data_IF_696554540126
#
_entry.id   IF_696554540126
#
_cell.length_a   1.000
_cell.length_b   1.000
_cell.length_c   1.000
_cell.angle_alpha   90.00
_cell.angle_beta   90.00
_cell.angle_gamma   90.00
#
_symmetry.space_group_name_H-M   'P 1'
#
loop_
_entity.id
_entity.type
_entity.pdbx_description
1 polymer ?
#
# COMPACT_ATOMS: atom_id res chain seq x y z
N UNK A 1 -0.17 8.15 -18.49
CA UNK A 1 1.04 9.47 -18.27
C UNK A 1 1.37 8.92 -16.87
N UNK A 2 1.12 8.69 -15.68
CA UNK A 2 2.06 8.26 -14.61
C UNK A 2 2.84 7.22 -14.62
N UNK A 3 2.33 6.38 -15.54
CA UNK A 3 3.90 5.49 -15.45
C UNK A 3 5.02 5.96 -16.14
N UNK A 4 5.23 6.81 -17.50
CA UNK A 4 6.45 7.36 -17.69
C UNK A 4 6.67 8.09 -16.88
N UNK A 5 6.37 8.96 -15.56
CA UNK A 5 7.09 9.78 -14.82
C UNK A 5 7.78 8.86 -13.40
N UNK A 6 6.81 8.07 -13.39
CA UNK A 6 7.10 6.81 -12.42
C UNK A 6 8.67 6.29 -12.79
N UNK A 7 8.83 6.28 -14.07
CA UNK A 7 9.51 5.13 -14.28
C UNK A 7 11.25 6.48 -14.69
N UNK A 8 10.42 7.78 -15.23
CA UNK A 8 11.76 8.27 -15.30
C UNK A 8 12.50 9.12 -13.67
N UNK A 9 11.16 9.11 -12.78
CA UNK A 9 11.68 9.29 -11.39
C UNK A 9 12.95 8.07 -10.81
N UNK A 10 12.48 6.72 -11.39
CA UNK A 10 13.00 5.80 -10.83
C UNK A 10 14.46 5.89 -11.28
N UNK A 11 14.52 6.01 -13.14
CA UNK A 11 15.82 6.18 -13.91
C UNK A 11 16.60 7.44 -13.51
N UNK A 12 16.48 8.83 -12.53
CA UNK A 12 16.80 9.89 -12.63
C UNK A 12 17.51 9.15 -10.97
N UNK A 13 16.79 8.83 -9.98
CA UNK A 13 17.59 8.01 -8.77
C UNK A 13 18.81 7.04 -9.10
N UNK A 14 18.97 6.47 -10.33
CA UNK A 14 19.11 5.17 -10.36
C UNK A 14 20.98 5.34 -10.94
N UNK A 15 20.73 7.04 -11.86
CA UNK A 15 21.95 7.89 -11.87
C UNK A 15 22.25 8.75 -10.71
N UNK A 16 22.24 9.03 -9.23
CA UNK A 16 22.52 9.80 -8.28
C UNK A 16 21.31 10.98 -8.51
N UNK A 17 20.24 11.24 -9.41
CA UNK A 17 20.00 13.04 -9.81
C UNK A 17 18.96 12.67 -8.73
N UNK A 18 18.92 13.70 -7.69
CA UNK A 18 18.03 14.22 -6.59
C UNK A 18 16.52 14.62 -7.66
N UNK A 19 15.99 13.44 -7.45
CA UNK A 19 14.64 14.27 -7.47
C UNK A 19 13.68 14.96 -6.24
N UNK A 20 13.05 16.47 -6.63
CA UNK A 20 12.16 16.56 -5.28
C UNK A 20 11.46 15.46 -4.40
N UNK A 21 11.79 15.31 -3.35
CA UNK A 21 11.31 14.08 -2.60
C UNK A 21 9.30 14.44 -2.45
N UNK A 22 8.64 15.34 -2.71
CA UNK A 22 7.70 15.62 -2.61
C UNK A 22 7.16 15.63 -4.21
N UNK A 23 7.71 15.64 -5.17
CA UNK A 23 7.65 15.29 -7.02
C UNK A 23 7.36 13.61 -6.27
N UNK A 24 8.76 13.13 -6.60
CA UNK A 24 8.37 11.62 -6.62
C UNK A 24 7.72 11.23 -5.40
N UNK A 25 7.08 11.17 -4.02
CA UNK A 25 5.86 11.07 -3.53
C UNK A 25 4.48 10.71 -4.42
N UNK A 26 4.22 12.23 -4.87
CA UNK A 26 2.75 12.43 -5.25
C UNK A 26 3.05 11.49 -6.89
N UNK A 27 3.97 11.47 -7.78
CA UNK A 27 3.75 10.29 -9.02
C UNK A 27 3.95 9.16 -8.27
N UNK A 28 4.29 8.39 -7.54
CA UNK A 28 4.69 7.16 -7.21
C UNK A 28 3.17 6.60 -6.19
N UNK A 29 2.62 7.46 -5.91
CA UNK A 29 1.13 7.28 -4.92
C UNK A 29 0.46 6.78 -6.07
N UNK A 30 0.36 8.07 -7.26
CA UNK A 30 -0.49 8.17 -8.07
C UNK A 30 -0.43 6.77 -8.90
N UNK A 31 0.71 6.23 -9.20
CA UNK A 31 0.85 4.98 -9.94
C UNK A 31 0.87 3.77 -9.08
N UNK A 32 1.12 4.04 -7.81
CA UNK A 32 0.48 2.80 -7.34
C UNK A 32 -0.88 2.55 -7.37
N UNK A 33 -1.57 3.41 -7.39
CA UNK A 33 -3.53 3.56 -7.17
C UNK A 33 -3.54 3.27 -8.66
N UNK A 34 -2.49 2.93 -9.74
CA UNK A 34 -3.24 2.41 -10.94
C UNK A 34 -3.26 1.27 -11.07
N UNK A 35 -2.03 0.83 -10.40
CA UNK A 35 -1.30 -0.40 -10.36
C UNK A 35 -2.53 -1.98 -9.17
N UNK A 36 -2.54 -0.87 -8.24
CA UNK A 36 -3.52 -1.41 -7.89
C UNK A 36 -5.09 -2.02 -8.47
N UNK A 37 -5.71 -0.74 -8.99
CA UNK A 37 -6.54 -0.90 -9.87
C UNK A 37 -6.77 -1.69 -10.88
N UNK A 38 -5.21 -2.14 -11.35
CA UNK A 38 -4.91 -2.56 -12.52
C UNK A 38 -4.37 -4.58 -12.00
N UNK A 39 -4.92 -4.38 -10.49
CA UNK A 39 -4.29 -6.05 -9.96
C UNK A 39 -2.98 -6.74 -10.69
N UNK A 40 -2.32 -5.63 -10.89
CA UNK A 40 -0.29 -6.12 -10.58
C UNK A 40 -0.19 -5.74 -9.33
N UNK A 41 -0.14 -6.67 -8.39
CA UNK A 41 0.53 -6.69 -7.09
C UNK A 41 1.88 -6.72 -6.98
N UNK A 42 2.45 -7.79 -7.92
CA UNK A 42 4.22 -7.82 -7.95
C UNK A 42 4.68 -6.71 -7.96
N UNK A 43 4.15 -5.56 -8.82
CA UNK A 43 4.84 -4.06 -9.15
C UNK A 43 4.71 -3.58 -7.71
N UNK A 44 3.71 -3.25 -6.99
CA UNK A 44 3.63 -2.49 -6.08
C UNK A 44 4.69 -2.45 -4.77
N UNK A 45 5.02 -4.30 -4.39
CA UNK A 45 5.75 -4.02 -3.53
C UNK A 45 7.43 -2.86 -4.15
N UNK A 46 7.58 -3.34 -5.33
CA UNK A 46 8.61 -2.14 -5.72
C UNK A 46 8.75 -1.28 -6.02
N UNK A 47 7.43 -0.58 -6.57
CA UNK A 47 7.56 1.04 -6.41
C UNK A 47 7.13 1.50 -5.01
N UNK A 48 6.63 0.58 -3.97
CA UNK A 48 6.28 1.18 -2.81
C UNK A 48 7.70 1.12 -1.70
N UNK A 49 8.31 0.69 -2.38
CA UNK A 49 9.97 0.22 -1.27
C UNK A 49 10.78 1.39 -2.01
N UNK A 50 10.57 2.15 -2.95
CA UNK A 50 11.36 3.19 -4.08
C UNK A 50 10.71 4.42 -3.22
N UNK A 51 9.84 4.49 -2.15
CA UNK A 51 9.11 5.46 -1.60
C UNK A 51 9.95 5.91 -0.35
N UNK A 52 10.82 5.29 0.26
CA UNK A 52 11.83 5.42 1.22
C UNK A 52 11.04 5.57 2.38
N UNK A 53 11.22 6.55 3.35
CA UNK A 53 10.74 6.93 4.90
C UNK A 53 9.12 5.74 4.52
N UNK A 54 8.33 6.51 3.76
CA UNK A 54 6.96 6.42 3.47
C UNK A 54 6.52 4.58 2.76
N UNK A 55 7.69 3.78 2.61
CA UNK A 55 7.68 2.65 2.03
C UNK A 55 6.55 1.63 2.67
N UNK A 56 7.07 1.68 3.98
CA UNK A 56 6.00 0.49 5.23
C UNK A 56 5.09 1.22 5.14
N UNK A 57 4.36 2.14 5.50
CA UNK A 57 3.13 2.75 5.58
C UNK A 57 2.31 2.45 4.47
N UNK A 58 2.70 2.76 3.13
CA UNK A 58 2.16 2.47 1.95
C UNK A 58 1.88 1.19 1.44
N UNK A 59 2.96 0.58 1.82
CA UNK A 59 2.67 -0.95 1.68
C UNK A 59 1.62 -1.45 2.04
N UNK A 60 1.45 -1.18 4.05
CA UNK A 60 0.45 -1.73 4.67
C UNK A 60 -0.73 -1.58 4.70
N UNK A 61 -0.75 0.04 4.26
CA UNK A 61 -2.25 0.54 3.50
C UNK A 61 -2.58 -0.47 2.26
N UNK A 62 -1.92 -0.80 1.38
CA UNK A 62 -2.25 -1.63 0.24
C UNK A 62 -2.72 -3.33 0.72
N UNK A 63 -1.70 -4.01 1.64
CA UNK A 63 -2.22 -5.04 2.28
C UNK A 63 -3.02 -4.98 3.17
N UNK A 64 -4.03 -4.41 3.84
CA UNK A 64 -5.01 -3.95 4.48
C UNK A 64 -6.18 -3.71 3.57
N UNK A 65 -6.10 -3.37 2.38
CA UNK A 65 -7.21 -3.12 1.25
C UNK A 65 -7.43 -4.65 0.59
N UNK A 66 -6.25 -5.14 0.76
CA UNK A 66 -6.01 -6.87 -0.06
C UNK A 66 -6.53 -7.66 1.00
N UNK A 67 -6.56 -7.28 2.67
CA UNK A 67 -6.96 -8.02 3.09
C UNK A 67 -8.14 -8.59 3.69
N UNK A 68 -9.29 -7.59 2.85
CA UNK A 68 -10.62 -7.46 3.00
C UNK A 68 -11.35 -8.74 2.09
N UNK A 69 -10.26 -9.75 1.06
CA UNK A 69 -10.64 -10.36 -0.02
C UNK A 69 -9.92 -11.55 -0.33
N UNK A 70 -7.82 -11.58 0.64
CA UNK A 70 -7.18 -12.56 -0.24
C UNK A 70 -7.24 -13.56 0.78
N UNK A 71 -6.75 -14.47 0.14
CA UNK A 71 -6.27 -16.38 0.87
C UNK A 71 -5.17 -15.65 1.95
N UNK A 72 -5.61 -16.64 2.92
CA UNK A 72 -3.85 -16.42 3.42
C UNK A 72 -2.81 -16.62 2.56
N UNK A 73 -2.47 -17.74 1.87
CA UNK A 73 -1.26 -17.91 0.68
C UNK A 73 -0.95 -16.71 0.17
N UNK A 74 -2.03 -15.99 0.02
CA UNK A 74 -1.73 -14.62 -0.82
C UNK A 74 -1.34 -13.69 -0.05
N UNK A 75 -1.75 -13.47 1.23
CA UNK A 75 -1.08 -12.58 2.40
C UNK A 75 0.29 -12.98 2.59
N UNK A 76 0.88 -14.01 2.85
CA UNK A 76 2.10 -14.49 3.20
C UNK A 76 2.92 -14.27 1.53
N UNK A 77 2.68 -14.49 0.42
CA UNK A 77 3.30 -13.84 -0.69
C UNK A 77 3.42 -12.86 -1.06
N UNK A 78 2.24 -11.56 -0.83
CA UNK A 78 2.47 -10.79 -0.81
C UNK A 78 3.48 -10.04 0.57
N UNK A 79 3.67 -10.42 1.47
CA UNK A 79 4.55 -10.36 3.01
C UNK A 79 5.91 -10.64 2.25
N UNK A 80 5.95 -11.69 1.63
CA UNK A 80 7.45 -12.37 1.12
C UNK A 80 7.86 -11.38 0.10
N UNK A 81 7.14 -10.69 -0.99
CA UNK A 81 7.36 -9.61 -1.97
C UNK A 81 8.07 -8.17 -1.21
N UNK A 82 7.60 -8.13 -0.32
CA UNK A 82 7.77 -7.09 0.42
C UNK A 82 9.37 -7.14 1.27
N UNK A 83 9.95 -8.21 1.58
CA UNK A 83 11.07 -8.13 1.94
C UNK A 83 12.06 -8.68 0.59
N UNK A 84 11.64 -8.80 -0.31
CA UNK A 84 12.54 -9.28 -1.86
C UNK A 84 12.65 -7.43 -1.82
N UNK A 85 11.82 -6.61 -1.64
CA UNK A 85 11.87 -5.39 -2.29
C UNK A 85 12.61 -4.28 -1.39
N UNK A 86 13.12 -4.75 -0.34
CA UNK A 86 13.66 -4.24 1.03
C UNK A 86 12.82 -3.28 1.97
N UNK A 87 11.72 -3.65 1.49
CA UNK A 87 10.71 -3.39 2.96
C UNK A 87 11.32 -4.08 4.05
N UNK A 88 10.86 -3.03 5.15
CA UNK A 88 11.28 -4.54 6.59
C UNK A 88 10.25 -4.89 7.02
N UNK A 89 9.96 -6.18 6.72
CA UNK A 89 9.17 -7.00 6.74
C UNK A 89 8.20 -7.26 7.79
N UNK A 90 8.77 -7.21 9.32
CA UNK A 90 8.28 -7.18 10.28
C UNK A 90 7.62 -5.75 10.61
N UNK A 91 7.63 -4.54 10.36
CA UNK A 91 7.36 -3.37 10.48
C UNK A 91 5.77 -3.08 9.52
N UNK A 92 6.12 -3.66 8.71
CA UNK A 92 5.17 -3.64 7.33
C UNK A 92 3.81 -4.71 8.19
N UNK A 93 3.87 -5.89 8.49
CA UNK A 93 3.39 -6.77 9.23
C UNK A 93 2.70 -6.31 10.23
N UNK A 94 3.47 -5.59 11.09
CA UNK A 94 2.31 -4.93 12.56
C UNK A 94 2.05 -3.77 12.24
N UNK A 95 2.38 -2.61 11.34
CA UNK A 95 1.20 -1.57 10.79
C UNK A 95 -0.06 -2.07 9.35
N UNK A 96 0.15 -3.63 9.20
CA UNK A 96 -0.50 -4.12 8.44
C UNK A 96 -2.04 -4.51 9.66
N UNK A 97 -1.58 -5.24 10.49
CA UNK A 97 -2.59 -5.64 11.69
C UNK A 97 -3.09 -4.90 12.28
N UNK A 98 -2.17 -3.52 12.14
CA UNK A 98 -3.07 -2.14 13.64
C UNK A 98 -3.94 -2.01 12.25
N UNK A 99 -3.61 -1.56 11.21
CA UNK A 99 -4.53 -0.99 10.05
C UNK A 99 -5.94 -2.10 10.05
N UNK A 100 -5.64 -2.94 10.21
CA UNK A 100 -6.44 -4.21 9.50
C UNK A 100 -7.96 -3.83 11.09
N UNK A 101 -7.20 -3.90 12.46
CA UNK A 101 -8.08 -4.05 13.43
C UNK A 101 -8.71 -2.30 13.57
N UNK A 102 -7.99 -1.22 13.03
CA UNK A 102 -8.48 0.07 13.07
C UNK A 102 -9.65 0.32 12.07
N UNK A 103 -9.95 -0.66 10.96
CA UNK A 103 -10.64 -0.65 10.16
C UNK A 103 -12.03 -1.35 10.18
N UNK A 104 -11.89 -2.60 11.48
CA UNK A 104 -12.58 -3.54 11.80
C UNK A 104 -13.42 -2.92 12.64
N UNK A 105 -13.13 -2.11 13.42
CA UNK A 105 -13.85 -1.02 14.09
C UNK A 105 -14.37 0.00 13.34
N UNK A 106 -13.98 0.53 12.65
CA UNK A 106 -14.66 1.38 11.82
C UNK A 106 -15.94 0.90 11.07
N UNK A 107 -15.84 0.10 10.59
CA UNK A 107 -17.12 -0.56 9.61
C UNK A 107 -17.46 -1.27 10.84
N UNK A 108 -17.48 -1.86 11.86
CA UNK A 108 -18.05 -2.68 12.78
C UNK A 108 -19.08 -0.75 13.92
N UNK A 109 -18.21 0.00 13.96
CA UNK A 109 -19.50 1.03 14.21
C UNK A 109 -20.13 1.46 13.58
N UNK A 110 -20.50 1.03 12.51
CA UNK A 110 -21.00 1.63 11.04
C UNK A 110 -22.71 1.27 11.27
N UNK A 111 -22.06 -0.36 11.59
CA UNK A 111 -23.34 -1.64 11.85
C UNK A 111 -24.14 -1.38 12.85
N UNK A 112 -23.32 -0.68 13.66
CA UNK A 112 -24.04 -0.49 14.82
C UNK A 112 -25.01 0.52 15.01
N UNK A 113 -24.53 1.89 14.09
CA UNK A 113 -25.18 3.15 14.55
C UNK A 113 -26.77 3.23 13.56
N UNK A 114 -26.74 2.24 12.50
CA UNK A 114 -27.62 1.66 11.71
C UNK A 114 -28.75 0.89 11.93
N UNK A 115 -28.71 0.07 13.14
CA UNK A 115 -29.64 -0.47 13.99
C UNK A 115 -30.27 0.23 14.49
N UNK A 116 -30.35 1.63 15.43
CA UNK A 116 -30.99 2.24 15.91
C UNK A 116 -32.23 2.87 15.76
N UNK A 117 -32.28 3.03 14.11
CA UNK A 117 -33.49 3.67 13.10
C UNK A 117 -34.22 2.91 12.18
N UNK A 118 -34.71 1.10 13.23
CA UNK A 118 -35.14 0.14 12.53
C UNK A 118 -36.61 -0.30 13.10
N UNK A 119 -36.54 0.17 14.73
CA UNK A 119 -37.22 0.35 15.68
C UNK A 119 -38.17 1.62 15.87
N UNK A 120 -38.89 2.12 15.17
CA UNK A 120 -40.35 2.57 15.17
C UNK A 120 -40.99 2.98 14.04
#
# INVERSE_FOLDING_TARGET
MTRFFAHLCLYLRMIDIPVRPLATQVILKAYLQVLEAAGRRELIAMYAGALGDNAVERYAMFLTSLELIADVNERRLALTRAREHGLHFHRVAVVTAERTIDRAFEVGGTCISRNSWAEH
#
